data_IF_105267361733
#
_entry.id   IF_105267361733
#
_cell.length_a   1.000
_cell.length_b   1.000
_cell.length_c   1.000
_cell.angle_alpha   90.00
_cell.angle_beta   90.00
_cell.angle_gamma   90.00
#
_symmetry.space_group_name_H-M   'P 1'
#
loop_
_entity.id
_entity.type
_entity.pdbx_description
1 polymer ?
#
# COMPACT_ATOMS: atom_id res chain seq x y z
N UNK A 1 3.20 19.85 -10.10
CA UNK A 1 4.23 19.13 -10.02
C UNK A 1 5.39 19.73 -10.45
N UNK A 2 6.82 19.10 -9.35
CA UNK A 2 7.79 19.36 -9.00
C UNK A 2 8.76 18.17 -9.02
N UNK A 3 9.93 18.87 -9.78
CA UNK A 3 11.32 17.68 -9.86
C UNK A 3 12.22 17.77 -8.70
N UNK A 4 12.38 16.64 -8.19
CA UNK A 4 13.22 16.63 -7.23
C UNK A 4 14.72 15.73 -7.53
N UNK A 5 15.91 16.72 -7.73
CA UNK A 5 17.10 15.65 -7.42
C UNK A 5 17.50 15.15 -6.51
N UNK A 6 17.48 13.95 -6.65
CA UNK A 6 18.18 13.07 -5.10
C UNK A 6 19.59 12.67 -5.26
N UNK A 7 19.96 13.71 -5.82
CA UNK A 7 21.62 13.18 -6.34
C UNK A 7 21.92 12.33 -6.29
N UNK A 8 21.58 11.09 -6.58
CA UNK A 8 22.08 9.47 -7.28
C UNK A 8 20.78 8.85 -7.95
N UNK A 9 21.24 8.11 -8.76
CA UNK A 9 20.48 7.19 -9.15
C UNK A 9 18.94 6.66 -8.73
N UNK A 10 17.96 6.68 -9.66
CA UNK A 10 16.65 6.24 -8.92
C UNK A 10 16.59 4.76 -9.88
N UNK A 11 16.05 3.68 -9.28
CA UNK A 11 15.50 2.83 -10.17
C UNK A 11 14.26 3.28 -10.77
N UNK A 12 13.81 3.26 -12.06
CA UNK A 12 12.91 3.66 -12.12
C UNK A 12 11.62 2.47 -12.67
N UNK A 13 10.27 3.00 -13.09
CA UNK A 13 9.27 1.65 -12.83
C UNK A 13 9.80 0.63 -14.06
N UNK A 14 9.68 -0.73 -13.77
CA UNK A 14 10.16 -1.24 -14.73
C UNK A 14 9.10 -1.92 -15.54
N UNK A 15 8.89 -3.00 -16.31
CA UNK A 15 7.94 -3.47 -17.06
C UNK A 15 6.36 -3.17 -16.23
N UNK A 16 6.19 -3.27 -14.90
CA UNK A 16 5.13 -3.44 -14.24
C UNK A 16 4.47 -4.53 -14.25
N UNK A 17 5.38 -6.01 -13.97
CA UNK A 17 5.64 -7.14 -13.29
C UNK A 17 4.71 -7.28 -12.49
N UNK A 18 3.97 -8.09 -11.76
CA UNK A 18 3.85 -8.31 -10.28
C UNK A 18 5.33 -8.82 -9.31
N UNK A 19 5.94 -9.20 -10.49
CA UNK A 19 7.97 -9.30 -9.77
C UNK A 19 8.38 -8.04 -9.67
N UNK A 20 8.34 -7.33 -9.91
CA UNK A 20 9.06 -6.11 -10.60
C UNK A 20 8.83 -5.44 -9.01
N UNK A 21 10.24 -4.26 -8.40
CA UNK A 21 10.12 -4.09 -7.39
C UNK A 21 9.42 -2.47 -7.38
N UNK A 22 8.81 -2.42 -5.95
CA UNK A 22 8.14 -0.76 -6.22
C UNK A 22 9.62 0.10 -5.92
N UNK A 23 9.73 1.31 -6.63
CA UNK A 23 10.78 2.44 -6.57
C UNK A 23 10.51 3.43 -5.78
N UNK A 24 9.47 3.92 -5.50
CA UNK A 24 9.36 4.77 -4.93
C UNK A 24 7.75 4.68 -3.94
N UNK A 25 7.83 5.86 -3.00
CA UNK A 25 6.73 5.91 -1.88
C UNK A 25 7.23 7.50 -1.24
N UNK A 26 5.91 7.61 -1.21
CA UNK A 26 5.74 9.65 -0.34
C UNK A 26 5.01 9.51 0.77
N UNK A 27 5.34 10.04 2.02
CA UNK A 27 4.40 10.37 3.21
C UNK A 27 4.55 11.49 3.17
N UNK A 28 3.34 12.44 3.78
CA UNK A 28 2.92 13.96 4.60
C UNK A 28 3.50 13.94 5.89
N UNK A 29 5.15 15.03 6.07
CA UNK A 29 5.64 14.82 6.98
C UNK A 29 4.53 15.88 8.54
N UNK A 30 4.50 15.34 9.27
CA UNK A 30 4.23 16.74 10.44
C UNK A 30 5.05 17.64 10.65
N UNK A 31 4.64 18.83 10.37
CA UNK A 31 5.05 20.20 10.12
C UNK A 31 5.06 20.79 8.68
N UNK A 32 4.82 19.81 7.74
CA UNK A 32 5.11 20.51 6.25
C UNK A 32 5.71 19.76 5.54
N UNK A 33 5.98 19.79 4.27
CA UNK A 33 6.70 18.97 3.51
C UNK A 33 6.43 17.33 3.63
N UNK A 34 7.11 16.59 3.21
CA UNK A 34 7.25 15.57 3.00
C UNK A 34 8.60 14.63 3.28
N UNK A 35 8.03 13.05 3.58
CA UNK A 35 8.98 11.99 3.38
C UNK A 35 8.82 11.42 2.56
N UNK A 36 10.27 11.13 1.71
CA UNK A 36 10.16 10.24 0.44
C UNK A 36 10.91 8.96 0.41
N UNK A 37 10.79 7.84 -0.07
CA UNK A 37 11.69 7.14 0.04
C UNK A 37 11.54 6.63 -1.71
N UNK A 38 13.02 5.94 -2.06
CA UNK A 38 13.19 5.41 -3.42
C UNK A 38 14.54 4.55 -3.18
N UNK A 39 14.15 3.48 -3.95
CA UNK A 39 15.32 2.43 -4.83
C UNK A 39 16.38 3.11 -5.06
N UNK A 40 17.57 2.74 -4.85
CA UNK A 40 18.34 3.52 -5.51
C UNK A 40 19.06 2.60 -6.72
N UNK A 41 19.89 2.43 -7.99
CA UNK A 41 20.11 1.42 -8.92
C UNK A 41 21.21 0.89 -8.22
N UNK A 42 22.04 0.75 -7.06
CA UNK A 42 22.36 0.31 -5.84
C UNK A 42 22.04 -0.95 -5.63
N UNK A 43 20.94 -1.03 -5.33
CA UNK A 43 19.66 -2.15 -4.83
C UNK A 43 19.66 -1.46 -3.15
N UNK A 44 19.72 -0.38 -3.02
CA UNK A 44 19.70 0.09 -1.66
C UNK A 44 18.48 0.80 -1.21
N UNK A 45 17.68 0.80 -0.69
CA UNK A 45 16.67 1.70 -0.15
C UNK A 45 16.65 3.36 0.40
N UNK A 46 16.52 4.46 0.24
CA UNK A 46 17.37 5.68 0.41
C UNK A 46 15.59 6.60 0.97
N UNK A 47 16.44 7.06 1.89
CA UNK A 47 14.50 7.90 2.85
C UNK A 47 15.18 9.55 2.97
N UNK A 48 14.73 10.62 2.49
CA UNK A 48 15.27 11.82 2.64
C UNK A 48 13.66 12.62 2.95
N UNK A 49 13.84 13.87 3.02
CA UNK A 49 12.92 14.95 3.96
C UNK A 49 13.21 15.67 2.56
N UNK A 50 11.67 16.10 2.44
CA UNK A 50 11.34 17.22 1.57
C UNK A 50 11.00 18.49 2.32
N UNK A 51 10.82 19.94 1.71
CA UNK A 51 10.18 21.12 2.11
C UNK A 51 8.90 21.06 1.23
N UNK A 52 8.07 22.62 1.67
CA UNK A 52 6.77 22.37 1.44
C UNK A 52 6.94 22.56 0.36
N UNK A 53 7.91 23.15 -0.84
CA UNK A 53 8.43 23.52 -1.74
C UNK A 53 9.09 22.10 -2.99
N UNK A 54 8.92 20.80 -2.06
CA UNK A 54 8.64 19.63 -2.44
C UNK A 54 11.13 19.70 -2.89
N UNK A 55 11.42 20.67 -2.35
CA UNK A 55 13.20 20.30 -2.29
C UNK A 55 13.56 19.69 -1.01
N UNK A 56 14.49 18.70 -1.98
CA UNK A 56 15.13 17.71 -0.31
C UNK A 56 15.98 18.15 0.53
N UNK A 57 15.43 18.81 1.88
CA UNK A 57 16.84 18.53 3.01
C UNK A 57 17.69 18.02 3.64
N UNK A 58 18.60 18.27 3.63
CA UNK A 58 19.97 17.21 4.24
C UNK A 58 19.94 16.10 3.62
N UNK A 59 20.68 15.21 3.67
CA UNK A 59 21.41 14.42 3.39
C UNK A 59 20.23 13.08 3.65
N UNK A 60 20.12 12.34 2.38
CA UNK A 60 19.23 10.69 2.55
C UNK A 60 20.11 9.82 3.22
N UNK A 61 18.93 9.46 4.56
CA UNK A 61 19.36 7.97 4.98
C UNK A 61 19.50 6.67 4.15
N UNK A 62 20.85 5.63 3.60
CA UNK A 62 20.68 4.85 2.70
C UNK A 62 20.79 3.58 3.90
N UNK A 63 19.56 2.45 3.31
CA UNK A 63 19.72 1.38 3.90
C UNK A 63 19.87 0.16 3.28
N UNK A 64 19.54 -1.56 3.59
CA UNK A 64 19.43 -2.27 2.79
C UNK A 64 17.77 -2.26 2.64
N UNK A 65 17.32 -2.63 1.57
CA UNK A 65 15.98 -3.32 1.25
C UNK A 65 15.74 -3.30 -0.24
N UNK A 66 15.17 -3.91 -0.81
CA UNK A 66 14.85 -4.41 -2.18
C UNK A 66 13.89 -3.94 -2.57
N UNK A 67 12.74 -3.23 -1.96
CA UNK A 67 11.36 -2.51 -2.62
C UNK A 67 10.73 -1.25 -1.63
N UNK A 68 10.02 -1.03 -1.96
CA UNK A 68 9.09 -0.13 -0.84
C UNK A 68 7.59 -0.30 -1.31
N UNK A 69 7.35 -0.67 0.15
CA UNK A 69 5.46 -1.34 -0.45
C UNK A 69 4.89 -0.16 0.03
N UNK A 70 5.24 0.52 1.56
CA UNK A 70 4.83 1.96 1.41
C UNK A 70 5.51 2.84 2.73
N UNK A 71 5.20 3.81 2.57
CA UNK A 71 5.66 4.80 3.78
C UNK A 71 4.64 5.70 4.26
N UNK A 72 4.56 5.83 5.43
CA UNK A 72 3.78 6.39 6.57
C UNK A 72 4.57 7.78 7.31
N UNK A 73 3.75 8.50 7.70
CA UNK A 73 4.93 9.39 8.24
C UNK A 73 4.56 9.04 9.67
N UNK A 74 4.97 9.39 10.60
CA UNK A 74 4.93 9.11 11.96
C UNK A 74 4.79 10.45 12.97
N UNK A 75 3.56 10.54 13.53
CA UNK A 75 3.46 10.94 14.90
C UNK A 75 4.55 12.30 15.44
N UNK A 76 5.55 11.72 15.95
CA UNK A 76 6.51 12.50 16.24
C UNK A 76 7.12 13.12 14.91
N UNK A 77 7.39 13.28 13.77
CA UNK A 77 7.50 14.15 12.87
C UNK A 77 8.93 12.67 12.19
N UNK A 78 9.08 11.51 12.26
CA UNK A 78 9.97 10.60 11.83
C UNK A 78 8.81 10.59 10.23
N UNK A 79 8.90 8.72 10.11
CA UNK A 79 8.29 8.02 9.40
C UNK A 79 8.46 6.70 9.80
N UNK A 80 7.29 5.87 9.35
CA UNK A 80 7.49 3.92 9.33
C UNK A 80 7.57 3.94 7.98
N UNK A 81 8.54 2.69 7.40
CA UNK A 81 8.47 2.32 5.93
C UNK A 81 8.34 0.95 5.97
N UNK A 82 7.45 0.30 5.14
CA UNK A 82 7.38 -1.09 4.94
C UNK A 82 8.41 -1.52 3.53
N UNK A 83 9.12 -2.38 3.81
CA UNK A 83 9.98 -2.90 3.24
C UNK A 83 10.25 -4.65 2.68
N UNK A 84 10.43 -5.35 1.70
CA UNK A 84 11.12 -6.43 1.88
C UNK A 84 12.58 -6.42 1.86
N UNK A 85 13.09 -7.75 2.54
CA UNK A 85 14.25 -7.53 2.82
C UNK A 85 14.84 -9.00 2.46
N UNK A 86 16.37 -9.12 1.75
CA UNK A 86 17.12 -10.43 2.00
C UNK A 86 16.56 -11.73 1.95
N UNK A 87 17.22 -12.88 1.94
CA UNK A 87 17.33 -14.14 1.26
C UNK A 87 17.25 -14.64 3.07
N UNK A 88 16.17 -15.03 3.25
CA UNK A 88 15.77 -15.93 4.39
C UNK A 88 15.86 -17.26 3.93
N UNK A 89 16.68 -17.78 3.54
CA UNK A 89 16.92 -19.26 3.05
C UNK A 89 15.62 -20.29 2.87
N UNK A 90 15.54 -19.80 1.44
CA UNK A 90 14.26 -21.13 0.75
C UNK A 90 14.43 -22.33 1.10
N UNK A 91 13.14 -22.82 1.28
CA UNK A 91 13.12 -24.05 1.72
C UNK A 91 12.11 -25.22 0.07
N UNK A 92 12.39 -26.08 0.48
CA UNK A 92 11.91 -27.03 -0.33
C UNK A 92 10.98 -27.58 -1.02
N UNK A 93 10.41 -26.73 -2.11
CA UNK A 93 8.77 -27.11 -2.17
C UNK A 93 8.44 -28.33 -2.65
N UNK A 94 7.57 -28.88 -2.23
CA UNK A 94 6.67 -29.63 -2.72
C UNK A 94 6.32 -29.93 -4.30
N UNK A 95 6.65 -29.13 -5.11
CA UNK A 95 6.37 -28.74 -6.72
C UNK A 95 8.31 -29.60 -7.04
N UNK A 96 9.02 -29.60 -5.89
CA UNK A 96 10.69 -29.70 -6.66
C UNK A 96 11.77 -28.20 -6.76
N UNK A 97 10.58 -27.40 -6.89
CA UNK A 97 11.08 -26.01 -6.67
C UNK A 97 12.04 -25.40 -5.48
N UNK A 98 12.76 -24.40 -5.49
CA UNK A 98 13.16 -23.88 -4.22
C UNK A 98 12.02 -22.45 -4.34
N UNK A 99 11.78 -22.06 -3.32
CA UNK A 99 10.94 -20.71 -3.50
C UNK A 99 12.10 -19.34 -2.96
N UNK A 100 12.19 -18.41 -3.76
CA UNK A 100 12.64 -16.93 -3.41
C UNK A 100 11.91 -16.87 -2.05
N UNK A 101 12.84 -16.09 -0.55
CA UNK A 101 12.50 -16.00 0.35
C UNK A 101 12.96 -14.42 0.83
N UNK A 102 12.15 -13.52 0.77
CA UNK A 102 12.06 -12.72 1.02
C UNK A 102 11.16 -12.09 2.50
N UNK A 103 11.53 -11.21 3.79
CA UNK A 103 10.87 -11.26 4.41
C UNK A 103 10.50 -9.78 4.43
N UNK A 104 8.97 -9.44 5.18
CA UNK A 104 8.50 -8.47 5.23
C UNK A 104 9.15 -7.41 6.64
N UNK A 105 9.72 -6.38 6.66
CA UNK A 105 10.07 -5.51 7.99
C UNK A 105 9.18 -4.01 7.67
N UNK A 106 8.85 -3.31 9.35
CA UNK A 106 8.35 -2.30 9.57
C UNK A 106 10.16 -1.47 9.44
N UNK A 107 10.23 -0.45 9.26
CA UNK A 107 11.27 0.32 9.54
C UNK A 107 11.19 1.73 10.40
N UNK A 108 11.62 2.48 11.64
CA UNK A 108 10.88 3.39 12.18
C UNK A 108 12.30 4.10 11.99
N UNK A 109 11.99 5.64 11.68
CA UNK A 109 12.87 7.01 11.79
C UNK A 109 12.52 7.93 12.40
N UNK A 110 13.33 8.47 13.33
CA UNK A 110 13.07 9.63 13.59
C UNK A 110 13.01 10.66 13.10
N UNK A 111 12.53 11.88 13.40
CA UNK A 111 12.52 13.53 12.34
C UNK A 111 13.77 13.84 11.82
N UNK A 112 15.31 13.30 11.73
CA UNK A 112 16.56 13.23 11.37
C UNK A 112 16.86 12.72 10.51
N UNK A 113 15.63 11.62 10.24
CA UNK A 113 15.93 10.84 9.31
C UNK A 113 16.75 9.49 9.76
N UNK A 114 17.30 9.27 11.23
CA UNK A 114 17.65 8.34 11.79
C UNK A 114 17.17 6.93 12.09
N UNK A 115 17.39 5.95 11.63
CA UNK A 115 16.99 4.76 12.55
C UNK A 115 16.27 4.48 13.71
N UNK A 116 15.83 4.29 13.95
CA UNK A 116 15.33 3.83 15.88
C UNK A 116 15.17 2.39 15.72
N UNK A 117 14.06 2.06 15.41
CA UNK A 117 13.87 0.45 15.19
C UNK A 117 13.93 0.02 13.67
N UNK A 118 13.78 -1.65 13.81
CA UNK A 118 13.17 -2.19 12.85
C UNK A 118 12.84 -3.50 13.04
N UNK A 119 11.52 -4.33 12.74
CA UNK A 119 11.10 -5.30 13.10
C UNK A 119 10.40 -5.93 11.64
N UNK A 120 10.91 -7.21 11.65
CA UNK A 120 10.21 -8.44 11.08
C UNK A 120 8.99 -8.57 11.06
N UNK A 121 8.13 -9.08 10.16
CA UNK A 121 6.62 -8.70 10.54
C UNK A 121 6.54 -10.30 9.85
N UNK A 122 7.09 -10.68 9.23
CA UNK A 122 7.10 -11.86 8.42
C UNK A 122 7.58 -13.31 9.19
N UNK A 123 7.41 -14.45 9.34
CA UNK A 123 8.22 -15.83 9.65
C UNK A 123 7.44 -15.58 11.58
N UNK A 124 5.87 -15.24 11.78
CA UNK A 124 5.74 -15.14 13.14
C UNK A 124 5.26 -15.94 13.22
N UNK A 125 5.36 -16.91 14.31
CA UNK A 125 5.16 -18.26 14.50
C UNK A 125 3.47 -17.84 15.11
N UNK A 126 2.76 -18.17 13.70
CA UNK A 126 0.60 -18.33 14.83
C UNK A 126 0.07 -19.23 15.37
N UNK A 127 0.89 -20.44 15.37
CA UNK A 127 0.66 -21.22 16.55
C UNK A 127 -0.88 -22.32 15.76
N UNK A 128 -1.11 -22.08 14.62
CA UNK A 128 -2.21 -22.87 14.37
C UNK A 128 -1.52 -24.34 13.90
N UNK A 129 -2.48 -25.41 14.17
CA UNK A 129 -2.27 -26.64 14.05
C UNK A 129 -2.27 -26.94 12.52
N UNK A 130 -1.49 -27.53 12.12
CA UNK A 130 -0.81 -27.61 10.68
C UNK A 130 -0.43 -26.80 9.72
N UNK A 131 -0.88 -25.43 9.79
CA UNK A 131 -0.05 -24.69 9.29
C UNK A 131 1.16 -23.86 10.05
N UNK A 132 2.75 -24.09 9.26
CA UNK A 132 3.70 -23.51 10.08
C UNK A 132 3.91 -21.99 9.79
N UNK A 133 3.10 -21.26 10.74
CA UNK A 133 2.84 -20.39 11.54
C UNK A 133 2.87 -19.09 10.18
N UNK A 134 2.04 -19.35 9.38
CA UNK A 134 1.45 -18.20 8.99
C UNK A 134 2.75 -17.14 7.69
N UNK A 135 3.10 -16.43 7.80
CA UNK A 135 3.91 -15.52 7.49
C UNK A 135 4.96 -16.06 6.95
N UNK A 136 5.75 -16.86 6.54
CA UNK A 136 7.09 -17.11 6.75
C UNK A 136 8.02 -16.61 5.58
N UNK A 137 7.44 -15.90 4.39
CA UNK A 137 7.94 -15.10 3.74
C UNK A 137 6.82 -14.34 2.81
N UNK A 138 7.50 -13.48 1.71
CA UNK A 138 7.27 -12.77 0.90
C UNK A 138 7.64 -13.61 -0.59
N UNK A 139 5.83 -13.91 -1.39
CA UNK A 139 6.17 -14.77 -2.43
C UNK A 139 6.36 -13.67 -3.36
N UNK A 140 7.18 -13.93 -4.25
CA UNK A 140 7.89 -13.14 -5.29
C UNK A 140 6.73 -11.70 -6.19
N UNK A 141 5.48 -12.64 -6.50
CA UNK A 141 4.71 -11.68 -7.27
C UNK A 141 3.60 -11.09 -5.92
N UNK A 142 3.55 -11.09 -4.64
CA UNK A 142 2.70 -10.51 -3.64
C UNK A 142 3.46 -8.86 -3.15
N UNK A 143 3.23 -7.99 -4.53
CA UNK A 143 4.01 -6.84 -4.23
C UNK A 143 2.86 -5.75 -3.58
N UNK A 144 1.59 -6.28 -2.78
CA UNK A 144 0.51 -5.58 -2.04
C UNK A 144 0.70 -5.50 -0.76
N UNK A 145 1.83 -4.44 -0.23
CA UNK A 145 1.56 -4.37 1.15
C UNK A 145 1.33 -2.65 1.60
N UNK A 146 0.97 -2.58 2.48
CA UNK A 146 0.17 -0.90 3.05
C UNK A 146 -0.02 -0.80 4.16
N UNK A 147 0.75 0.26 4.73
CA UNK A 147 0.67 0.94 6.19
C UNK A 147 -0.64 1.72 6.45
N UNK A 148 -1.36 1.92 7.88
CA UNK A 148 -1.72 2.38 8.46
C UNK A 148 -1.93 2.62 10.02
N UNK A 149 -1.54 4.14 10.54
CA UNK A 149 -1.76 4.08 11.91
C UNK A 149 -2.66 4.82 12.72
N UNK A 150 -2.74 4.88 14.03
CA UNK A 150 -3.45 5.75 15.01
C UNK A 150 -2.82 6.81 15.43
N UNK A 151 -1.51 6.72 15.31
CA UNK A 151 -0.45 7.62 15.61
C UNK A 151 0.10 6.99 17.31
N UNK A 152 -0.49 5.92 17.33
CA UNK A 152 0.72 5.19 18.84
C UNK A 152 1.00 3.76 18.48
N UNK A 153 0.17 3.17 17.25
CA UNK A 153 0.84 2.18 16.42
C UNK A 153 0.78 1.98 15.16
N UNK A 154 1.43 1.10 14.48
CA UNK A 154 1.26 1.01 13.05
C UNK A 154 1.18 -0.02 12.59
N UNK A 155 0.14 -0.29 11.69
CA UNK A 155 -0.24 -2.07 10.72
C UNK A 155 0.04 -2.11 9.70
N UNK A 156 0.86 -2.88 9.76
CA UNK A 156 1.18 -3.19 7.81
C UNK A 156 0.23 -4.48 7.47
N UNK A 157 -0.40 -4.13 6.49
CA UNK A 157 -1.46 -5.59 6.07
C UNK A 157 -0.29 -5.83 4.29
N UNK A 158 -0.66 -6.96 4.67
CA UNK A 158 0.54 -7.33 3.01
C UNK A 158 0.77 -8.62 2.92
N UNK A 159 0.63 -8.91 1.44
CA UNK A 159 0.68 -10.08 0.46
C UNK A 159 1.65 -11.37 1.27
N UNK A 160 1.41 -12.46 1.80
CA UNK A 160 2.07 -13.60 2.24
C UNK A 160 2.18 -15.01 1.75
N UNK A 161 3.48 -15.53 1.56
CA UNK A 161 3.22 -17.30 1.39
C UNK A 161 2.69 -17.80 3.00
N UNK A 162 1.56 -18.51 2.68
CA UNK A 162 1.55 -19.62 3.78
C UNK A 162 2.07 -20.76 4.05
N UNK A 163 2.46 -21.07 4.65
CA UNK A 163 3.06 -22.73 4.64
C UNK A 163 2.62 -23.51 5.52
N UNK A 164 2.45 -24.88 4.54
CA UNK A 164 2.27 -25.84 5.45
C UNK A 164 3.27 -26.90 5.24
N UNK A 165 3.92 -27.40 6.32
CA UNK A 165 4.50 -28.60 6.40
C UNK A 165 3.75 -29.99 6.06
N UNK A 166 4.33 -30.61 4.94
CA UNK A 166 4.24 -31.79 4.44
C UNK A 166 5.29 -32.60 3.96
N UNK A 167 5.17 -33.28 4.86
CA UNK A 167 6.63 -34.19 5.31
C UNK A 167 7.80 -33.25 4.88
N UNK A 168 8.57 -33.93 3.74
CA UNK A 168 10.27 -33.38 3.54
C UNK A 168 10.13 -31.93 2.55
N UNK A 169 8.76 -31.84 2.62
CA UNK A 169 8.77 -30.35 1.77
C UNK A 169 7.81 -29.71 2.67
N UNK A 170 7.90 -28.45 1.98
CA UNK A 170 6.46 -26.67 2.11
C UNK A 170 5.60 -27.00 1.02
N UNK A 171 4.48 -26.90 1.49
CA UNK A 171 3.02 -26.66 0.65
C UNK A 171 2.69 -25.52 0.57
N UNK A 172 2.97 -24.66 -0.34
CA UNK A 172 2.37 -22.76 -0.18
C UNK A 172 1.12 -22.58 -0.31
N UNK A 173 0.20 -21.75 0.19
CA UNK A 173 -0.79 -21.05 0.26
C UNK A 173 -0.49 -19.63 0.44
N UNK A 174 -1.49 -19.22 -0.89
CA UNK A 174 -0.97 -17.61 -1.12
C UNK A 174 -2.04 -17.07 0.15
N UNK A 175 -1.92 -15.64 0.78
CA UNK A 175 -2.94 -14.90 1.29
C UNK A 175 -2.61 -13.77 1.91
N UNK A 176 -2.74 -13.35 2.90
CA UNK A 176 -2.42 -12.00 3.35
C UNK A 176 -2.32 -11.75 4.57
N UNK A 177 -1.86 -10.63 5.44
CA UNK A 177 -1.88 -10.80 6.50
C UNK A 177 -1.34 -8.94 7.04
N UNK A 178 -2.48 -8.92 8.56
CA UNK A 178 -2.16 -7.97 9.23
C UNK A 178 -0.89 -8.24 10.45
N UNK A 179 0.04 -7.13 10.50
CA UNK A 179 1.07 -7.17 11.36
C UNK A 179 0.49 -5.60 12.19
N UNK A 180 0.41 -5.62 13.86
CA UNK A 180 0.84 -4.28 14.63
C UNK A 180 1.71 -4.41 15.24
N UNK A 181 1.89 -3.24 15.03
CA UNK A 181 3.28 -2.46 16.18
C UNK A 181 3.42 -1.59 16.61
N UNK A 182 4.05 -1.41 17.76
CA UNK A 182 3.77 -0.28 18.41
C UNK A 182 5.29 0.66 18.59
N UNK A 183 5.39 2.41 18.80
CA UNK A 183 5.68 2.77 18.82
C UNK A 183 7.50 2.35 19.17
N UNK A 184 7.40 1.44 20.06
CA UNK A 184 8.71 0.77 20.42
C UNK A 184 8.79 0.13 20.08
N UNK A 185 8.68 -0.26 18.85
CA UNK A 185 8.67 -1.67 17.49
C UNK A 185 8.53 -3.04 17.66
N UNK A 186 7.45 -3.18 19.42
CA UNK A 186 7.23 -4.28 19.65
C UNK A 186 5.98 -4.52 19.26
N UNK A 187 5.84 -5.90 18.76
CA UNK A 187 4.27 -6.99 18.08
C UNK A 187 3.53 -6.58 19.50
N UNK A 188 2.70 -6.17 18.65
CA UNK A 188 1.00 -5.83 19.42
C UNK A 188 0.80 -6.98 20.03
N UNK A 189 1.01 -7.47 21.36
CA UNK A 189 0.30 -9.09 21.82
C UNK A 189 -1.28 -8.83 21.64
N UNK A 190 -1.90 -9.72 21.74
CA UNK A 190 -3.23 -9.84 21.80
C UNK A 190 -4.12 -8.95 20.85
N UNK A 191 -3.66 -8.57 19.77
CA UNK A 191 -4.21 -8.20 18.62
C UNK A 191 -4.44 -9.15 17.50
N UNK A 192 -6.11 -9.53 18.31
CA UNK A 192 -6.32 -10.98 17.94
C UNK A 192 -6.18 -11.32 16.28
N UNK A 193 -6.14 -10.32 15.39
CA UNK A 193 -6.02 -10.37 13.66
C UNK A 193 -4.88 -9.92 13.31
N UNK A 194 -3.45 -10.08 13.73
CA UNK A 194 -2.29 -9.88 13.50
C UNK A 194 -1.37 -10.59 12.91
N UNK A 195 -2.21 -12.35 12.41
CA UNK A 195 -1.66 -13.48 11.91
C UNK A 195 -2.73 -13.78 10.78
N UNK A 196 -3.76 -13.43 10.82
CA UNK A 196 -4.19 -14.03 9.79
C UNK A 196 -5.69 -13.57 9.48
N UNK A 197 -5.63 -12.15 9.33
CA UNK A 197 -6.30 -11.14 8.72
C UNK A 197 -6.07 -11.48 7.09
N UNK A 198 -7.06 -12.37 6.16
CA UNK A 198 -6.89 -12.51 5.46
C UNK A 198 -7.73 -12.92 4.00
N UNK A 199 -7.30 -12.62 3.11
CA UNK A 199 -8.19 -13.25 1.78
C UNK A 199 -7.27 -13.90 1.08
N UNK A 200 -7.50 -15.44 0.71
CA UNK A 200 -6.52 -16.55 0.33
C UNK A 200 -6.40 -15.90 -1.14
N UNK A 201 -5.27 -15.78 -1.63
CA UNK A 201 -4.44 -15.62 -3.01
C UNK A 201 -4.89 -13.96 -3.23
N UNK A 202 -4.63 -13.69 -2.48
CA UNK A 202 -5.02 -12.09 -2.66
C UNK A 202 -4.01 -10.97 -3.54
N UNK A 203 -4.68 -10.17 -4.11
CA UNK A 203 -3.88 -9.95 -5.41
C UNK A 203 -3.52 -7.92 -4.79
N UNK A 204 -4.02 -7.45 -3.87
CA UNK A 204 -3.75 -6.63 -3.45
C UNK A 204 -4.52 -6.41 -1.66
N UNK A 205 -3.96 -5.35 -0.97
CA UNK A 205 -4.33 -5.37 0.11
C UNK A 205 -3.91 -3.61 0.83
N UNK A 206 -5.50 -3.56 1.17
CA UNK A 206 -5.66 -1.96 1.71
C UNK A 206 -5.74 -2.06 3.08
N UNK A 207 -5.06 -0.87 3.85
CA UNK A 207 -5.78 -0.82 4.79
C UNK A 207 -5.95 0.89 5.21
N UNK A 208 -6.29 1.11 6.12
CA UNK A 208 -6.65 2.49 6.73
C UNK A 208 -6.95 2.54 8.17
N UNK A 209 -6.58 3.35 9.37
CA UNK A 209 -7.20 3.66 10.38
C UNK A 209 -8.52 4.58 10.62
N UNK A 210 -9.44 3.45 11.19
CA UNK A 210 -10.65 4.32 11.62
C UNK A 210 -11.00 4.93 12.83
N UNK A 211 -10.99 5.85 13.05
CA UNK A 211 -10.70 7.13 14.13
C UNK A 211 -11.96 6.97 14.77
N UNK A 212 -13.47 6.89 13.93
CA UNK A 212 -14.56 6.46 14.52
C UNK A 212 -14.90 5.20 15.67
N UNK A 213 -14.26 4.34 14.83
CA UNK A 213 -14.51 2.84 15.57
C UNK A 213 -13.47 2.54 15.89
N UNK A 214 -12.07 3.55 15.96
CA UNK A 214 -11.07 2.80 17.28
C UNK A 214 -10.31 1.45 16.19
N UNK A 215 -10.63 1.37 14.90
CA UNK A 215 -9.45 -0.29 14.50
C UNK A 215 -9.40 0.36 12.98
N UNK A 216 -8.28 -0.54 12.73
CA UNK A 216 -7.65 -0.59 11.47
C UNK A 216 -9.07 -1.55 10.53
N UNK A 217 -9.43 -0.36 9.40
CA UNK A 217 -10.28 -1.25 8.46
C UNK A 217 -9.75 -1.87 6.92
N UNK A 218 -9.59 -2.69 6.69
CA UNK A 218 -9.19 -3.64 5.66
C UNK A 218 -10.18 -3.79 4.75
N UNK A 219 -9.66 -4.01 3.21
CA UNK A 219 -10.09 -4.48 1.98
C UNK A 219 -9.09 -5.53 0.93
N UNK A 220 -9.10 -6.38 0.74
CA UNK A 220 -8.38 -7.30 -0.32
C UNK A 220 -9.54 -7.08 -1.82
N UNK A 221 -8.22 -7.31 -2.53
CA UNK A 221 -8.92 -8.41 -4.11
C UNK A 221 -8.26 -9.68 -4.25
N UNK A 222 -9.59 -10.44 -4.24
CA UNK A 222 -8.81 -12.33 -3.95
C UNK A 222 -9.35 -13.09 -5.31
N UNK A 223 -8.51 -13.58 -5.64
CA UNK A 223 -9.34 -14.89 -6.68
C UNK A 223 -10.20 -16.16 -6.45
N UNK A 224 -10.51 -16.13 -5.06
CA UNK A 224 -11.42 -17.22 -3.87
C UNK A 224 -12.82 -16.26 -4.19
N UNK A 225 -13.33 -16.80 -5.32
CA UNK A 225 -14.86 -16.36 -5.88
C UNK A 225 -14.90 -14.87 -6.35
N UNK A 226 -13.24 -14.45 -6.80
CA UNK A 226 -13.07 -12.73 -7.58
C UNK A 226 -13.83 -11.96 -7.18
N UNK A 227 -13.44 -11.90 -5.84
CA UNK A 227 -14.38 -10.57 -4.95
C UNK A 227 -13.63 -9.68 -4.55
N UNK A 228 -14.16 -8.65 -4.28
CA UNK A 228 -13.28 -7.13 -3.47
C UNK A 228 -14.06 -7.72 -2.22
N UNK A 229 -13.25 -8.40 -1.05
CA UNK A 229 -13.72 -8.60 0.88
C UNK A 229 -13.07 -7.42 1.58
N UNK A 230 -13.71 -7.43 2.89
CA UNK A 230 -13.41 -7.39 3.84
C UNK A 230 -12.96 -8.36 4.23
N UNK A 231 -11.83 -8.70 4.89
CA UNK A 231 -10.87 -9.72 5.71
C UNK A 231 -11.44 -10.41 7.03
N UNK A 232 -11.77 -8.87 8.28
CA UNK A 232 -12.31 -9.64 9.17
C UNK A 232 -13.28 -8.57 9.60
N UNK A 233 -14.63 -9.68 10.06
CA UNK A 233 -14.65 -10.58 9.33
C UNK A 233 -15.27 -10.61 8.11
N UNK A 234 -14.94 -12.19 7.92
CA UNK A 234 -14.49 -12.00 6.19
C UNK A 234 -15.84 -11.79 5.88
N UNK A 235 -16.13 -10.84 4.85
CA UNK A 235 -17.16 -10.61 4.26
C UNK A 235 -17.31 -9.76 2.64
N UNK A 236 -17.55 -10.54 2.13
CA UNK A 236 -17.75 -10.01 0.56
C UNK A 236 -18.65 -8.61 0.57
N UNK A 237 -17.30 -7.57 -0.06
CA UNK A 237 -17.83 -5.91 -0.24
C UNK A 237 -18.91 -5.72 -1.73
N UNK A 238 -17.97 -6.71 -2.83
CA UNK A 238 -18.75 -6.41 -3.71
C UNK A 238 -17.79 -8.13 -4.62
N UNK A 239 -18.82 -8.58 -5.48
CA UNK A 239 -18.65 -9.52 -6.34
C UNK A 239 -18.11 -9.26 -7.66
N UNK A 240 -16.98 -10.27 -8.50
CA UNK A 240 -16.50 -10.10 -9.72
C UNK A 240 -16.85 -11.54 -10.20
N UNK A 241 -15.80 -11.46 -11.66
CA UNK A 241 -15.84 -12.23 -12.47
C UNK A 241 -14.73 -12.92 -12.47
N UNK A 242 -14.23 -14.34 -12.35
CA UNK A 242 -12.92 -15.13 -12.26
C UNK A 242 -12.68 -14.72 -13.86
N UNK A 243 -11.96 -13.65 -14.35
CA UNK A 243 -11.37 -13.57 -15.72
C UNK A 243 -9.89 -13.22 -16.02
N UNK A 244 -9.63 -12.72 -14.54
CA UNK A 244 -8.31 -12.73 -14.23
C UNK A 244 -7.84 -11.00 -14.48
N UNK A 245 -9.27 -10.41 -14.62
CA UNK A 245 -8.75 -8.79 -14.78
C UNK A 245 -9.40 -8.39 -13.55
N UNK A 246 -10.07 -9.06 -12.23
CA UNK A 246 -9.91 -7.94 -11.27
C UNK A 246 -8.84 -7.66 -10.15
N UNK A 247 -9.23 -6.10 -9.51
CA UNK A 247 -8.04 -5.34 -9.33
C UNK A 247 -8.54 -4.84 -8.39
N UNK A 248 -8.07 -4.66 -6.72
CA UNK A 248 -8.63 -3.88 -5.97
C UNK A 248 -7.66 -2.29 -5.94
N UNK A 249 -8.20 -1.16 -6.16
CA UNK A 249 -7.47 -0.21 -5.79
C UNK A 249 -7.62 0.51 -4.59
N UNK A 250 -7.43 1.48 -3.86
CA UNK A 250 -7.45 1.55 -2.52
C UNK A 250 -8.46 2.13 -1.72
N UNK A 251 -8.32 2.14 -0.44
CA UNK A 251 -9.72 2.15 0.67
C UNK A 251 -9.66 3.87 1.31
N UNK A 252 -10.55 3.98 1.33
CA UNK A 252 -10.73 5.54 2.08
C UNK A 252 -12.10 5.30 2.99
N UNK A 253 -11.73 6.39 4.39
CA UNK A 253 -12.95 6.63 5.01
C UNK A 253 -13.93 7.54 4.34
N UNK A 254 -15.37 6.88 4.28
CA UNK A 254 -16.55 7.94 3.83
C UNK A 254 -16.51 8.97 5.02
N UNK A 255 -17.11 10.01 4.14
CA UNK A 255 -17.43 11.13 5.14
C UNK A 255 -18.34 11.14 6.13
N UNK A 256 -19.67 10.50 6.26
CA UNK A 256 -20.07 9.66 7.09
C UNK A 256 -19.76 8.82 7.79
N UNK A 257 -20.58 7.88 7.71
CA UNK A 257 -20.10 6.16 8.59
C UNK A 257 -19.72 5.14 6.91
N UNK A 258 -18.73 4.78 7.24
CA UNK A 258 -18.10 3.18 5.95
C UNK A 258 -17.14 3.76 5.51
N UNK A 259 -16.63 3.36 4.68
CA UNK A 259 -15.43 3.52 3.50
C UNK A 259 -16.06 3.55 1.90
N UNK A 260 -15.03 3.92 0.83
CA UNK A 260 -15.74 4.26 -0.11
C UNK A 260 -13.45 3.01 -0.56
N UNK A 261 -14.36 2.15 -1.38
CA UNK A 261 -12.72 1.69 -2.21
C UNK A 261 -13.32 1.68 -4.02
N UNK A 262 -11.92 1.35 -4.60
CA UNK A 262 -12.28 1.56 -5.83
C UNK A 262 -11.64 0.33 -6.23
N UNK A 263 -12.05 -0.18 -7.35
CA UNK A 263 -11.13 -1.65 -7.87
C UNK A 263 -11.94 -1.40 -9.29
N UNK A 264 -11.27 -2.32 -10.31
CA UNK A 264 -11.65 -2.45 -11.50
C UNK A 264 -11.83 -3.83 -12.33
N UNK A 265 -12.51 -4.00 -13.32
CA UNK A 265 -12.53 -5.44 -13.76
C UNK A 265 -13.38 -5.24 -15.37
N UNK A 266 -12.31 -5.69 -16.19
CA UNK A 266 -12.59 -5.83 -17.37
C UNK A 266 -12.54 -4.45 -18.30
N UNK A 267 -11.54 -3.40 -17.41
CA UNK A 267 -11.20 -2.38 -18.23
C UNK A 267 -11.97 -1.41 -17.22
N UNK A 268 -12.90 -1.68 -16.79
CA UNK A 268 -14.31 -0.63 -16.16
C UNK A 268 -13.74 -0.29 -14.26
N UNK A 269 -13.78 0.52 -14.00
CA UNK A 269 -13.42 1.52 -12.86
C UNK A 269 -14.68 1.16 -12.42
N UNK A 270 -15.04 1.19 -10.43
CA UNK A 270 -15.64 0.92 -9.68
C UNK A 270 -15.47 1.52 -8.37
N UNK A 271 -16.52 2.48 -7.83
CA UNK A 271 -16.33 2.61 -6.55
C UNK A 271 -17.49 1.87 -5.35
N UNK A 272 -16.71 1.44 -4.51
CA UNK A 272 -18.01 0.54 -3.78
C UNK A 272 -18.32 1.42 -2.53
N UNK A 273 -19.51 1.80 -1.53
CA UNK A 273 -19.46 1.93 -0.42
C UNK A 273 -20.05 0.99 0.36
N UNK A 274 -19.50 1.10 1.72
CA UNK A 274 -19.78 -0.52 2.62
C UNK A 274 -19.13 -0.15 3.99
N UNK A 275 -19.97 -0.26 5.30
CA UNK A 275 -19.77 -0.61 6.52
C UNK A 275 -19.08 -1.29 6.87
N UNK A 276 -19.91 -2.60 6.78
CA UNK A 276 -19.74 -3.94 7.80
C UNK A 276 -19.84 -5.26 7.07
N UNK A 277 -20.41 -4.87 5.96
CA UNK A 277 -20.73 -6.41 4.78
C UNK A 277 -20.25 -5.63 3.69
N UNK A 278 -21.76 -6.35 3.04
CA UNK A 278 -21.68 -5.84 0.97
C UNK A 278 -21.84 -4.36 1.16
N UNK A 279 -21.12 -3.94 -0.41
CA UNK A 279 -21.49 -2.87 -0.62
C UNK A 279 -23.24 -2.17 -0.84
N UNK A 280 -23.31 -0.90 -0.28
CA UNK A 280 -24.58 0.14 0.27
C UNK A 280 -24.95 0.77 -1.29
N UNK A 281 -23.46 1.01 -1.76
CA UNK A 281 -23.76 2.15 -3.27
C UNK A 281 -22.95 1.41 -4.34
N UNK A 282 -23.25 1.41 -5.25
CA UNK A 282 -22.00 1.26 -6.19
C UNK A 282 -22.08 2.35 -7.24
N UNK A 283 -21.07 3.28 -7.61
CA UNK A 283 -20.85 4.14 -8.84
C UNK A 283 -19.62 3.24 -9.67
N UNK A 284 -20.45 3.47 -10.94
CA UNK A 284 -19.52 3.15 -12.21
C UNK A 284 -19.27 4.05 -12.91
N UNK A 285 -17.77 4.45 -12.54
CA UNK A 285 -17.27 5.85 -13.11
C UNK A 285 -16.84 5.33 -14.44
N UNK A 286 -16.93 6.84 -15.38
CA UNK A 286 -16.14 6.80 -16.81
C UNK A 286 -14.71 6.42 -16.59
N UNK A 287 -14.45 6.33 -15.71
CA UNK A 287 -12.60 6.00 -16.03
C UNK A 287 -12.50 4.51 -16.38
N UNK A 288 -11.58 4.05 -17.78
CA UNK A 288 -10.82 2.93 -17.97
C UNK A 288 -9.72 2.53 -17.18
N UNK A 289 -9.79 1.68 -16.72
CA UNK A 289 -8.34 1.53 -16.02
C UNK A 289 -8.72 -0.05 -15.18
N UNK A 290 -7.43 -0.84 -15.50
CA UNK A 290 -7.07 -1.99 -14.68
C UNK A 290 -6.78 -1.74 -13.10
N UNK A 291 -6.35 -0.21 -12.87
CA UNK A 291 -5.42 -0.35 -12.21
C UNK A 291 -5.59 0.91 -11.42
N UNK A 292 -6.86 1.31 -10.52
CA UNK A 292 -7.13 2.54 -9.98
C UNK A 292 -6.87 3.01 -8.56
N UNK A 293 -6.32 3.83 -8.23
CA UNK A 293 -6.25 4.28 -7.07
C UNK A 293 -7.07 5.67 -6.55
N UNK A 294 -7.48 5.35 -4.95
CA UNK A 294 -7.95 6.14 -4.44
C UNK A 294 -7.66 6.86 -3.23
N UNK A 295 -7.77 8.00 -2.72
CA UNK A 295 -6.82 8.71 -1.59
C UNK A 295 -7.82 9.98 -1.36
N UNK A 296 -8.02 10.18 0.33
CA UNK A 296 -8.73 11.38 0.85
C UNK A 296 -8.27 12.51 0.20
N UNK A 297 -9.08 13.65 -0.22
CA UNK A 297 -8.93 14.80 -0.68
C UNK A 297 -9.70 15.96 -0.16
N UNK A 298 -9.11 16.81 0.24
CA UNK A 298 -9.40 18.15 0.72
C UNK A 298 -10.44 17.31 2.01
N UNK A 299 -11.70 19.16 2.06
CA UNK A 299 -12.96 18.28 3.18
C UNK A 299 -13.81 17.20 2.70
N UNK A 300 -14.51 16.11 3.23
CA UNK A 300 -15.02 15.27 2.74
C UNK A 300 -15.07 14.95 1.03
N UNK A 301 -13.85 15.12 0.75
CA UNK A 301 -13.94 14.52 -0.54
C UNK A 301 -12.66 13.01 -1.00
N UNK A 302 -12.65 12.65 -2.04
CA UNK A 302 -11.73 11.62 -2.35
C UNK A 302 -11.30 11.84 -3.47
N UNK A 303 -9.82 10.85 -3.87
CA UNK A 303 -9.27 11.63 -5.90
C UNK A 303 -9.53 10.17 -6.08
N UNK A 304 -10.12 9.91 -6.78
CA UNK A 304 -9.86 8.74 -8.03
C UNK A 304 -8.97 9.14 -8.98
N UNK A 305 -8.20 8.44 -9.01
CA UNK A 305 -6.62 8.01 -10.03
C UNK A 305 -6.77 6.89 -10.82
N UNK A 306 -6.38 6.97 -12.39
CA UNK A 306 -6.10 6.16 -12.52
C UNK A 306 -5.19 6.30 -14.40
N UNK A 307 -4.82 5.37 -14.77
CA UNK A 307 -3.79 5.08 -16.02
C UNK A 307 -4.28 5.34 -17.20
N UNK A 308 -3.69 6.60 -18.14
CA UNK A 308 -4.83 7.24 -18.86
C UNK A 308 -3.62 7.11 -20.27
N UNK A 309 -3.42 6.16 -21.02
CA UNK A 309 -2.10 6.10 -21.86
C UNK A 309 -0.92 6.27 -21.15
N UNK A 310 0.25 7.48 -21.82
CA UNK A 310 1.44 7.56 -20.85
C UNK A 310 1.39 8.74 -19.76
N UNK A 311 0.10 9.10 -19.40
CA UNK A 311 -0.07 9.57 -18.24
C UNK A 311 -1.31 9.59 -17.42
N UNK A 312 -1.53 9.92 -15.80
CA UNK A 312 -3.03 9.32 -15.28
C UNK A 312 -3.84 10.11 -15.21
N UNK A 313 -5.09 9.85 -15.29
CA UNK A 313 -6.35 10.88 -15.12
C UNK A 313 -7.13 10.32 -14.00
N UNK A 314 -7.47 12.09 -13.30
CA UNK A 314 -7.92 12.09 -12.14
C UNK A 314 -9.50 12.52 -12.31
N UNK A 315 -10.53 12.55 -11.21
CA UNK A 315 -11.57 12.91 -11.13
C UNK A 315 -11.75 12.90 -9.46
N UNK A 316 -12.46 14.01 -9.01
CA UNK A 316 -12.82 14.16 -7.79
C UNK A 316 -13.88 13.82 -7.49
N UNK A 317 -14.13 13.37 -6.44
CA UNK A 317 -15.81 12.37 -5.84
C UNK A 317 -16.06 12.75 -4.36
N UNK A 318 -17.33 13.16 -4.35
CA UNK A 318 -17.93 13.39 -3.16
C UNK A 318 -17.65 12.62 -2.07
N UNK A 319 -17.35 12.24 -0.52
CA UNK A 319 -16.96 11.25 0.15
C UNK A 319 -18.56 10.64 1.08
N UNK A 320 -19.61 11.55 0.53
CA UNK A 320 -20.37 11.62 1.77
C UNK A 320 -21.51 10.17 0.30
N UNK A 321 -21.20 10.90 -1.05
CA UNK A 321 -22.49 10.14 -1.74
C UNK A 321 -22.27 9.79 -3.07
N UNK A 322 -20.64 9.96 -3.24
CA UNK A 322 -19.52 9.29 -4.50
C UNK A 322 -20.08 9.62 -5.92
N UNK A 323 -20.74 11.37 -5.54
CA UNK A 323 -20.89 12.05 -6.76
C UNK A 323 -19.61 12.79 -7.50
N UNK A 324 -19.29 12.69 -8.78
CA UNK A 324 -18.07 13.53 -9.31
C UNK A 324 -18.61 15.06 -8.90
N UNK A 325 -17.37 15.99 -8.59
CA UNK A 325 -17.82 16.86 -8.35
C UNK A 325 -16.23 17.54 -9.41
N UNK A 326 -16.35 18.23 -10.02
CA UNK A 326 -15.78 19.36 -10.89
C UNK A 326 -15.34 18.50 -12.37
N UNK A 327 -14.80 18.27 -13.03
CA UNK A 327 -14.20 17.89 -14.56
C UNK A 327 -13.01 16.81 -14.52
N UNK A 328 -13.07 16.10 -14.96
CA UNK A 328 -12.30 15.29 -14.53
C UNK A 328 -10.66 15.70 -15.31
N UNK A 329 -9.50 15.96 -14.81
CA UNK A 329 -8.01 16.68 -15.80
C UNK A 329 -6.77 15.24 -15.83
N UNK A 330 -6.02 15.56 -15.98
CA UNK A 330 -5.11 14.74 -16.27
C UNK A 330 -3.53 15.08 -15.17
N UNK A 331 -3.12 14.50 -14.86
CA UNK A 331 -2.10 14.55 -14.04
C UNK A 331 -0.80 14.01 -15.09
N UNK A 332 0.03 14.63 -15.56
CA UNK A 332 1.49 14.01 -16.22
C UNK A 332 2.78 13.47 -15.86
N UNK A 333 2.51 12.13 -15.39
CA UNK A 333 3.24 11.17 -14.41
C UNK A 333 2.84 9.74 -14.89
N UNK A 334 3.63 8.99 -15.07
CA UNK A 334 3.38 7.73 -15.26
C UNK A 334 3.03 7.00 -13.87
N UNK A 335 1.75 5.81 -14.24
CA UNK A 335 1.30 5.25 -13.34
C UNK A 335 2.32 4.13 -12.58
N UNK A 336 2.06 3.23 -11.40
CA UNK A 336 2.31 2.26 -11.12
C UNK A 336 1.25 1.48 -10.03
N UNK A 337 0.86 0.38 -11.16
CA UNK A 337 -0.45 0.19 -10.15
C UNK A 337 -0.15 -0.36 -8.58
N UNK A 338 0.91 -0.64 -7.91
CA UNK A 338 1.02 -1.21 -6.44
C UNK A 338 1.23 0.68 -5.71
N UNK A 339 2.08 1.27 -6.42
CA UNK A 339 2.12 2.41 -5.48
C UNK A 339 0.92 3.25 -5.17
N UNK A 340 1.21 3.84 -4.25
CA UNK A 340 -0.47 4.82 -3.44
C UNK A 340 0.60 6.05 -3.61
N UNK A 341 -1.03 6.76 -3.57
CA UNK A 341 -1.27 8.42 -3.41
C UNK A 341 -1.25 8.52 -1.66
N UNK A 342 -0.68 9.26 -1.62
CA UNK A 342 -0.87 10.31 -0.38
C UNK A 342 -1.81 10.95 0.09
N UNK A 343 -2.40 11.39 1.39
CA UNK A 343 -3.44 12.21 1.63
C UNK A 343 -2.13 13.23 2.31
N UNK A 344 -2.24 14.52 2.20
CA UNK A 344 -1.85 15.65 3.37
C UNK A 344 -2.62 16.13 4.03
N UNK A 345 -2.03 16.90 5.21
CA UNK A 345 -2.95 17.88 6.37
C UNK A 345 -3.47 18.79 5.72
N UNK A 346 -3.08 19.75 4.69
CA UNK A 346 -3.57 20.93 3.93
C UNK A 346 -4.51 20.30 2.83
N UNK A 347 -5.32 19.15 2.88
CA UNK A 347 -5.98 18.45 2.09
C UNK A 347 -5.37 18.59 0.79
N UNK A 348 -4.55 18.33 0.17
CA UNK A 348 -3.73 18.08 -1.09
C UNK A 348 -3.43 16.09 -0.99
N UNK A 349 -3.28 15.83 -2.26
CA UNK A 349 -3.09 14.49 -2.53
C UNK A 349 -1.56 14.42 -3.09
N UNK A 350 -0.41 13.34 -3.14
CA UNK A 350 0.86 13.61 -3.80
C UNK A 350 1.01 11.72 -4.37
N UNK A 351 1.82 11.86 -5.22
CA UNK A 351 2.26 10.74 -5.61
C UNK A 351 3.93 11.04 -6.35
N UNK A 352 4.83 10.35 -5.95
CA UNK A 352 5.94 9.75 -6.44
C UNK A 352 6.26 8.70 -7.93
N UNK A 353 6.69 9.48 -9.00
CA UNK A 353 6.87 9.10 -10.24
C UNK A 353 8.40 9.05 -10.69
N UNK A 354 8.59 8.20 -11.55
CA UNK A 354 9.80 8.23 -11.85
C UNK A 354 10.34 9.60 -12.45
N UNK A 355 11.41 10.01 -12.65
CA UNK A 355 11.94 11.30 -13.22
C UNK A 355 13.22 10.98 -14.66
N UNK A 356 14.21 11.83 -14.13
CA UNK A 356 15.09 11.18 -15.26
C UNK A 356 16.22 10.50 -14.10
N UNK A 357 17.38 10.32 -15.20
CA UNK A 357 18.42 9.46 -14.19
C UNK A 357 18.36 9.90 -12.25
N UNK A 358 18.13 10.84 -11.70
CA UNK A 358 18.91 11.07 -10.61
C UNK A 358 17.64 12.22 -10.04
N UNK A 359 16.40 12.10 -10.78
CA UNK A 359 14.91 12.49 -10.28
C UNK A 359 14.05 12.10 -9.99
N UNK A 360 13.03 12.81 -8.90
CA UNK A 360 11.87 12.03 -8.86
C UNK A 360 11.24 13.14 -9.18
N UNK A 361 9.90 12.91 -9.83
CA UNK A 361 8.72 13.84 -10.27
C UNK A 361 7.60 13.50 -9.30
N UNK A 362 6.96 14.63 -8.57
CA UNK A 362 6.16 14.67 -7.70
C UNK A 362 4.86 15.38 -7.90
N UNK A 363 3.69 14.60 -8.39
CA UNK A 363 2.66 14.97 -8.41
C UNK A 363 1.74 15.42 -7.17
N UNK A 364 1.77 16.58 -7.44
CA UNK A 364 0.70 16.98 -6.08
C UNK A 364 -1.10 17.60 -6.67
N UNK A 365 -1.46 16.80 -6.11
CA UNK A 365 -3.17 17.58 -6.63
C UNK A 365 -3.32 18.08 -4.97
N UNK A 366 -3.52 19.51 -5.56
CA UNK A 366 -3.89 20.84 -4.42
C UNK A 366 -5.44 20.69 -3.84
N UNK A 367 -6.26 20.90 -3.02
CA UNK A 367 -7.62 20.46 -3.22
C UNK A 367 -8.24 21.97 -3.98
N UNK A 368 -9.37 21.49 -4.20
CA UNK A 368 -9.93 22.18 -5.13
C UNK A 368 -10.61 23.37 -4.34
N UNK A 369 -10.19 24.66 -4.62
CA UNK A 369 -11.11 25.62 -4.30
C UNK A 369 -12.35 25.54 -3.39
N UNK A 370 -12.94 25.74 -2.23
CA UNK A 370 -14.09 25.78 -1.54
C UNK A 370 -15.46 26.13 -2.62
#
# INVERSE_FOLDING_TARGET
MTEVDVGMRVTGYGRERDTDPLPMAIAAAPGGGSWLAWLGTDNRVYLGRLDCDDKLIGVPTGFEGIDLQDLQADANGGAVLLTRKGNCGGGRLCGGTSSPCNTMHLIRFDASGRQVWERQVTNLNGGRTGYDNGARFIWWYQHHGRLASDGTTYAAYFGVAITVQNGNCVDIHEGDRMQVVDAGGQLVSGHRDSFEVGCSHSWTTRIVWDPRAGRYAMVCATDNACRIARPHPYRTVASGTCDGTLFGGDLVLAAGEGYWTAWSQGGQVRLEHFTSGPSTATIRTSARSSHPHLVGYGTGRMLLVWESGSAMAAQVFDAANGKPVGTQFTLDVKDHSYQAFKAYPDGSAAYPAAGTNTSIRIARVMPLAG
#
